data_IF_366330701066
#
_entry.id   IF_366330701066
#
_cell.length_a   1.000
_cell.length_b   1.000
_cell.length_c   1.000
_cell.angle_alpha   90.00
_cell.angle_beta   90.00
_cell.angle_gamma   90.00
#
_symmetry.space_group_name_H-M   'P 1'
#
loop_
_entity.id
_entity.type
_entity.pdbx_description
1 polymer ?
#
# COMPACT_ATOMS: atom_id res chain seq x y z
N UNK A 1 7.36 16.42 -5.71
CA UNK A 1 6.63 15.34 -6.57
C UNK A 1 6.50 14.44 -5.13
N UNK A 2 5.47 14.51 -4.50
CA UNK A 2 5.53 13.28 -3.09
C UNK A 2 5.14 11.73 -3.56
N UNK A 3 6.21 10.94 -3.48
CA UNK A 3 5.98 9.73 -4.01
C UNK A 3 4.40 8.77 -3.15
N UNK A 4 4.25 7.54 -3.33
CA UNK A 4 3.02 6.76 -2.73
C UNK A 4 3.74 6.03 -1.61
N UNK A 5 4.55 6.30 -1.45
CA UNK A 5 5.72 5.72 -0.05
C UNK A 5 6.22 6.92 -0.11
N UNK A 6 6.80 6.87 1.62
CA UNK A 6 7.98 7.41 2.06
C UNK A 6 9.07 6.55 2.64
N UNK A 7 10.46 6.79 2.12
CA UNK A 7 11.06 5.70 3.07
C UNK A 7 11.04 6.16 4.05
N UNK A 8 11.70 5.30 5.13
CA UNK A 8 12.03 5.08 6.54
C UNK A 8 13.20 4.70 6.44
N UNK A 9 14.08 4.76 7.68
CA UNK A 9 15.08 3.91 7.91
C UNK A 9 15.19 2.67 8.35
N UNK A 10 13.75 1.91 8.75
CA UNK A 10 13.58 0.91 8.94
C UNK A 10 12.79 0.31 8.19
N UNK A 11 12.49 1.19 7.00
CA UNK A 11 11.47 0.57 6.18
C UNK A 11 10.93 1.41 4.60
N UNK A 12 9.45 1.43 4.93
CA UNK A 12 8.75 2.31 4.27
C UNK A 12 7.04 2.90 4.51
N UNK A 13 6.60 3.68 4.59
CA UNK A 13 5.18 3.97 4.72
C UNK A 13 4.72 4.14 3.24
N UNK A 14 3.70 3.14 3.47
CA UNK A 14 3.11 3.25 2.47
C UNK A 14 1.36 3.62 1.87
N UNK A 15 1.16 4.73 1.24
CA UNK A 15 -0.15 4.95 1.71
C UNK A 15 -1.20 4.92 0.48
N UNK A 16 -2.02 3.76 0.87
CA UNK A 16 -3.34 3.40 0.35
C UNK A 16 -4.00 3.39 0.41
N UNK A 17 -4.76 3.64 -0.15
CA UNK A 17 -6.79 4.05 -0.38
C UNK A 17 -7.25 2.82 -0.93
N UNK A 18 -8.23 2.14 0.52
CA UNK A 18 -9.00 0.91 0.65
C UNK A 18 -10.30 0.86 0.35
N UNK A 19 -10.53 0.46 -1.11
CA UNK A 19 -12.05 0.48 -1.63
C UNK A 19 -13.12 -0.86 -1.18
N UNK A 20 -13.33 -0.91 0.11
CA UNK A 20 -14.09 -2.50 0.40
C UNK A 20 -15.43 -2.94 -0.74
N UNK A 21 -15.73 -3.42 -0.27
CA UNK A 21 -16.59 -4.20 -1.35
C UNK A 21 -16.50 -4.37 -2.72
N UNK A 22 -15.52 -4.55 -2.85
CA UNK A 22 -14.66 -5.08 -4.54
C UNK A 22 -15.41 -6.06 -4.86
N UNK A 23 -15.28 -7.13 -5.80
CA UNK A 23 -15.38 -8.23 -6.61
C UNK A 23 -14.51 -8.99 -5.95
N UNK A 24 -13.32 -8.66 -6.11
CA UNK A 24 -12.40 -9.03 -6.07
C UNK A 24 -10.96 -8.60 -5.14
N UNK A 25 -10.33 -9.60 -4.78
CA UNK A 25 -8.99 -9.01 -3.85
C UNK A 25 -7.56 -8.35 -5.06
N UNK A 26 -7.41 -7.37 -5.31
CA UNK A 26 -6.52 -6.83 -6.50
C UNK A 26 -5.89 -5.39 -5.70
N UNK A 27 -4.36 -5.22 -6.10
CA UNK A 27 -4.44 -4.36 -6.04
C UNK A 27 -4.21 -3.52 -7.60
N UNK A 28 -4.63 -2.26 -7.64
CA UNK A 28 -4.74 -1.54 -8.88
C UNK A 28 -4.02 -0.72 -9.34
N UNK A 29 -2.86 -0.43 -8.56
CA UNK A 29 -1.75 0.09 -8.64
C UNK A 29 -1.38 1.63 -8.24
N UNK A 30 -0.94 2.59 -8.31
CA UNK A 30 -0.39 4.03 -7.51
C UNK A 30 -1.20 5.25 -8.31
N UNK A 31 -2.30 5.62 -7.81
CA UNK A 31 -2.88 6.68 -8.64
C UNK A 31 -2.42 8.25 -7.55
N UNK A 32 -1.65 8.75 -9.13
CA UNK A 32 -1.51 10.28 -8.36
C UNK A 32 -2.54 11.55 -8.65
N UNK A 33 -2.70 11.70 -6.98
CA UNK A 33 -4.31 12.98 -6.70
C UNK A 33 -3.39 14.00 -7.85
N UNK A 34 -4.68 15.02 -7.62
CA UNK A 34 -4.11 16.23 -8.28
C UNK A 34 -2.98 17.36 -7.30
N UNK A 35 -3.39 16.89 -6.46
CA UNK A 35 -2.36 17.63 -5.41
C UNK A 35 -1.27 17.40 -5.01
N UNK A 36 -0.69 16.91 -6.31
CA UNK A 36 0.83 16.01 -6.82
C UNK A 36 1.22 15.01 -5.54
N UNK A 37 0.12 14.20 -4.66
CA UNK A 37 0.51 12.95 -3.64
C UNK A 37 0.28 11.86 -4.54
N UNK A 38 0.43 10.81 -4.70
CA UNK A 38 0.38 9.37 -5.00
C UNK A 38 -0.05 8.31 -4.05
N UNK A 39 -1.03 7.70 -4.48
CA UNK A 39 -0.99 6.75 -3.44
C UNK A 39 -2.15 5.43 -3.74
N UNK A 40 -1.55 4.10 -3.66
CA UNK A 40 -1.48 2.94 -3.95
C UNK A 40 -3.45 2.81 -3.67
N UNK A 41 -3.84 2.44 -4.92
CA UNK A 41 -4.85 1.65 -4.91
C UNK A 41 -5.22 0.30 -4.38
N UNK A 42 -6.42 0.10 -3.35
CA UNK A 42 -6.35 -1.58 -2.69
C UNK A 42 -7.75 -1.46 -3.18
N UNK A 43 -8.35 -2.62 -3.68
CA UNK A 43 -9.74 -3.45 -3.12
C UNK A 43 -9.90 -4.44 -3.01
N UNK A 44 -10.51 -4.86 -1.96
CA UNK A 44 -10.80 -5.83 -1.70
C UNK A 44 -11.75 -6.23 -1.40
N UNK A 45 -12.44 -7.41 -1.38
CA UNK A 45 -13.85 -8.10 -0.93
C UNK A 45 -14.56 -8.05 0.35
N UNK A 46 -13.01 -8.31 1.01
CA UNK A 46 -13.63 -7.83 2.78
C UNK A 46 -14.60 -6.50 2.98
N UNK A 47 -15.64 -7.12 3.52
CA UNK A 47 -16.03 -6.01 4.17
C UNK A 47 -15.15 -5.16 5.15
N UNK A 48 -15.52 -3.67 5.79
CA UNK A 48 -14.84 -3.21 6.39
C UNK A 48 -15.75 -3.08 7.65
N UNK A 49 -16.22 -4.31 8.18
CA UNK A 49 -16.69 -4.65 9.25
C UNK A 49 -14.88 -5.33 9.96
N UNK A 50 -15.16 -4.62 11.60
CA UNK A 50 -14.35 -5.32 12.56
C UNK A 50 -12.92 -5.58 12.11
N UNK A 51 -12.51 -4.69 10.75
CA UNK A 51 -10.87 -4.75 10.53
C UNK A 51 -11.03 -5.89 9.40
N UNK A 52 -11.78 -6.76 8.95
CA UNK A 52 -11.17 -7.49 8.55
C UNK A 52 -11.21 -6.54 6.95
N UNK A 53 -11.39 -5.75 6.28
CA UNK A 53 -10.33 -4.86 5.48
C UNK A 53 -9.12 -4.84 5.74
N UNK A 54 -8.47 -4.49 6.56
CA UNK A 54 -7.12 -4.49 7.50
C UNK A 54 -6.47 -5.66 7.11
N UNK A 55 -6.90 -6.91 8.11
CA UNK A 55 -6.18 -7.97 7.60
C UNK A 55 -6.27 -8.78 5.98
N UNK A 56 -7.65 -8.21 5.20
CA UNK A 56 -7.10 -8.77 3.72
C UNK A 56 -6.20 -8.01 3.35
N UNK A 57 -6.14 -6.83 3.41
CA UNK A 57 -4.80 -5.42 2.74
C UNK A 57 -3.76 -5.63 2.96
N UNK A 58 -3.48 -6.35 4.63
CA UNK A 58 -2.07 -6.78 4.78
C UNK A 58 -1.55 -8.17 4.46
N UNK A 59 -2.74 -9.16 4.45
CA UNK A 59 -2.22 -10.07 3.75
C UNK A 59 -2.04 -9.86 2.24
N UNK A 60 -2.72 -9.05 1.49
CA UNK A 60 -2.65 -8.67 -0.38
C UNK A 60 -1.32 -7.65 -0.05
N UNK A 61 -0.65 -7.29 0.62
CA UNK A 61 0.15 -6.63 0.61
C UNK A 61 1.24 -7.06 0.90
N UNK A 62 1.81 -8.19 2.02
CA UNK A 62 2.36 -8.91 2.40
C UNK A 62 3.15 -9.61 1.22
N UNK A 63 1.60 -10.35 0.12
CA UNK A 63 1.58 -11.08 -0.12
C UNK A 63 2.60 -10.89 -1.59
N UNK A 64 2.26 -9.60 -1.91
CA UNK A 64 2.43 -8.48 -3.25
C UNK A 64 3.98 -8.36 -3.17
N UNK A 65 4.35 -7.75 -1.85
CA UNK A 65 5.37 -7.13 -1.52
C UNK A 65 6.65 -8.66 -1.11
N UNK A 66 6.13 -9.34 -0.81
CA UNK A 66 7.27 -10.95 -0.29
C UNK A 66 7.70 -11.14 1.37
N UNK A 67 6.58 -10.15 1.97
CA UNK A 67 7.07 -9.28 3.29
C UNK A 67 6.08 -10.21 4.47
N UNK A 68 6.74 -10.51 5.02
CA UNK A 68 5.71 -11.19 6.30
C UNK A 68 4.43 -10.64 7.09
N UNK A 69 3.09 -10.69 7.20
CA UNK A 69 2.23 -9.73 7.52
C UNK A 69 2.97 -8.81 9.01
N UNK A 70 3.72 -9.57 9.74
CA UNK A 70 4.02 -8.84 10.89
C UNK A 70 5.12 -7.47 10.91
N UNK A 71 5.74 -7.69 9.51
CA UNK A 71 6.26 -6.27 9.11
C UNK A 71 5.56 -5.22 8.46
N UNK A 72 4.55 -5.69 8.13
CA UNK A 72 3.24 -4.43 7.83
C UNK A 72 2.59 -4.18 8.97
N UNK A 73 2.58 -3.21 8.94
CA UNK A 73 1.70 -2.54 10.21
C UNK A 73 0.80 -0.84 9.90
N UNK A 74 -0.23 -0.87 10.02
CA UNK A 74 -0.90 0.70 10.00
C UNK A 74 -0.64 1.22 10.80
N UNK A 75 -0.31 2.19 10.50
CA UNK A 75 0.33 3.03 11.12
C UNK A 75 -0.60 4.92 11.27
N UNK A 76 -1.62 4.97 10.37
CA UNK A 76 -2.64 6.14 10.47
C UNK A 76 -3.61 5.19 9.27
N UNK A 77 -4.95 6.21 9.45
CA UNK A 77 -5.71 6.10 8.81
C UNK A 77 -7.27 4.70 9.08
N UNK A 78 -7.18 4.36 9.90
CA UNK A 78 -7.49 2.73 10.56
C UNK A 78 -9.27 3.50 10.06
N UNK A 79 -9.78 4.54 10.52
CA UNK A 79 -10.86 4.87 9.96
C UNK A 79 -11.45 5.85 8.65
N UNK A 80 -10.30 6.03 7.92
CA UNK A 80 -10.18 6.85 6.48
C UNK A 80 -9.83 6.40 5.54
N UNK A 81 -10.50 6.72 4.60
CA UNK A 81 -10.59 5.58 3.06
C UNK A 81 -8.96 5.83 2.78
N UNK A 82 -8.14 6.41 3.41
CA UNK A 82 -6.55 6.64 2.86
C UNK A 82 -6.06 5.85 4.35
N UNK A 83 -5.46 5.03 4.17
CA UNK A 83 -4.41 3.96 5.32
C UNK A 83 -2.91 4.17 4.98
N UNK A 84 -2.21 4.83 5.46
CA UNK A 84 -0.75 4.45 5.90
C UNK A 84 -0.65 3.25 6.10
N UNK A 85 -0.19 2.44 5.48
CA UNK A 85 0.97 1.20 6.01
C UNK A 85 2.39 0.97 6.66
N UNK A 86 2.75 1.22 7.32
CA UNK A 86 4.50 0.95 7.53
C UNK A 86 4.92 -0.54 7.51
N UNK A 87 5.63 -0.64 6.37
CA UNK A 87 6.45 -1.54 5.85
C UNK A 87 7.84 -1.90 6.30
N UNK A 88 8.03 -2.32 7.42
CA UNK A 88 9.14 -2.49 8.07
C UNK A 88 10.06 -3.73 7.11
N UNK A 89 11.52 -3.86 6.61
CA UNK A 89 12.60 -4.34 5.84
C UNK A 89 13.02 -3.53 4.64
N UNK A 90 13.52 -4.23 3.53
CA UNK A 90 14.71 -4.43 2.84
C UNK A 90 13.88 -3.15 1.59
N UNK A 91 14.13 -1.47 2.12
CA UNK A 91 13.81 -0.32 1.55
C UNK A 91 13.73 -0.65 -0.35
N UNK A 92 14.84 -1.27 -0.74
CA UNK A 92 14.94 -1.87 -2.08
C UNK A 92 14.23 -2.42 -2.82
N UNK A 93 13.70 -3.27 -1.89
CA UNK A 93 12.96 -4.46 -2.12
C UNK A 93 11.88 -4.43 -2.11
N UNK A 94 11.08 -3.56 -1.20
CA UNK A 94 10.29 -2.81 -1.30
C UNK A 94 9.84 -1.30 -2.13
N UNK A 95 10.63 -0.99 -2.16
CA UNK A 95 10.44 -0.08 -3.44
C UNK A 95 10.30 -0.43 -4.89
N UNK A 96 10.87 -1.50 -5.15
CA UNK A 96 10.77 -2.48 -6.82
C UNK A 96 9.58 -3.37 -6.42
N UNK A 97 8.85 -3.75 -5.97
CA UNK A 97 7.77 -4.86 -5.33
C UNK A 97 6.85 -3.36 -5.63
N UNK A 98 6.51 -2.44 -5.36
CA UNK A 98 5.48 -0.90 -5.37
C UNK A 98 5.94 -0.73 -6.57
N UNK A 99 7.11 0.12 -7.50
CA UNK A 99 6.96 0.45 -8.94
C UNK A 99 6.30 -1.17 -9.63
N UNK A 100 6.84 -2.25 -9.19
CA UNK A 100 5.96 -3.53 -9.93
C UNK A 100 4.45 -3.59 -9.96
N UNK A 101 3.88 -3.07 -9.33
CA UNK A 101 2.15 -2.61 -8.49
C UNK A 101 1.89 -1.66 -9.54
N UNK A 102 2.76 -0.65 -9.32
CA UNK A 102 2.58 0.57 -9.60
C UNK A 102 2.12 1.20 -11.20
N UNK A 103 3.08 0.34 -11.98
CA UNK A 103 2.86 0.63 -13.64
C UNK A 103 3.85 2.14 -13.32
N UNK A 104 5.26 2.32 -13.47
CA UNK A 104 6.21 2.92 -14.26
C UNK A 104 7.59 2.80 -13.52
N UNK A 105 7.96 2.28 -14.38
CA UNK A 105 10.06 2.48 -13.98
C UNK A 105 10.07 4.05 -14.22
N UNK A 106 10.05 4.94 -12.89
CA UNK A 106 11.06 6.57 -12.73
C UNK A 106 12.50 5.96 -12.17
N UNK A 107 12.72 5.75 -13.17
CA UNK A 107 13.99 6.10 -12.76
C UNK A 107 14.55 6.82 -14.14
N UNK A 108 15.11 8.26 -12.99
CA UNK A 108 16.13 9.24 -13.80
C UNK A 108 17.37 8.30 -14.76
N UNK A 109 17.67 8.83 -15.62
CA UNK A 109 18.98 9.19 -16.03
C UNK A 109 19.53 10.24 -16.61
#
# INVERSE_FOLDING_TARGET
>A
MAGPFRPRNDGLDLFVRLTPKAALDRLEGIETSADGRSHLKARVRAVPENGAANQALEQLVAKALGVPRSAVSVVAGGTARLKTLHVLGDPAALTKAIEALGGGPSAPR
#
